data_IF_306578656817
#
_entry.id   IF_306578656817
#
_cell.length_a   1.000
_cell.length_b   1.000
_cell.length_c   1.000
_cell.angle_alpha   90.00
_cell.angle_beta   90.00
_cell.angle_gamma   90.00
#
_symmetry.space_group_name_H-M   'P 1'
#
loop_
_entity.id
_entity.type
_entity.pdbx_description
1 polymer ?
#
# COMPACT_ATOMS: atom_id res chain seq x y z
N UNK A 1 -21.48 6.37 -3.34
CA UNK A 1 -20.71 5.60 -4.36
C UNK A 1 -20.72 3.92 -3.23
N UNK A 2 -21.34 2.63 -3.98
CA UNK A 2 -21.74 1.69 -3.16
C UNK A 2 -20.30 0.53 -3.75
N UNK A 3 -19.89 -0.46 -2.81
CA UNK A 3 -18.64 -0.79 -2.97
C UNK A 3 -18.62 -1.49 -4.43
N UNK A 4 -19.91 -2.18 -4.82
CA UNK A 4 -19.42 -3.00 -6.52
C UNK A 4 -19.09 -1.88 -7.57
N UNK A 5 -19.80 -0.48 -7.86
CA UNK A 5 -19.70 0.83 -7.94
C UNK A 5 -17.89 1.19 -8.03
N UNK A 6 -17.62 1.27 -7.15
CA UNK A 6 -16.08 1.43 -7.04
C UNK A 6 -14.92 0.17 -7.24
N UNK A 7 -15.88 -0.76 -7.43
CA UNK A 7 -14.96 -2.44 -7.69
C UNK A 7 -15.17 -2.32 -9.19
N UNK A 8 -16.25 -1.72 -10.01
CA UNK A 8 -16.39 -1.50 -11.46
C UNK A 8 -15.39 -0.50 -11.89
N UNK A 9 -15.57 1.08 -11.24
CA UNK A 9 -14.56 1.70 -11.65
C UNK A 9 -12.72 1.13 -11.97
N UNK A 10 -12.35 0.26 -10.47
CA UNK A 10 -11.28 0.03 -10.72
C UNK A 10 -10.86 -0.97 -11.18
N UNK A 11 -11.75 -2.07 -12.47
CA UNK A 11 -11.75 -2.93 -13.07
C UNK A 11 -11.45 -1.65 -14.64
N UNK A 12 -12.57 -0.99 -14.59
CA UNK A 12 -12.25 0.00 -15.69
C UNK A 12 -11.09 0.91 -16.14
N UNK A 13 -10.01 1.02 -15.26
CA UNK A 13 -9.36 2.17 -15.21
C UNK A 13 -8.13 1.66 -16.16
N UNK A 14 -7.29 0.61 -16.05
CA UNK A 14 -6.00 -0.02 -16.93
C UNK A 14 -6.70 -0.53 -17.91
N UNK A 15 -5.43 -0.77 -18.85
CA UNK A 15 -5.61 -1.61 -20.23
C UNK A 15 -6.24 -2.46 -19.81
N UNK A 16 -6.89 -2.97 -21.58
CA UNK A 16 -7.32 -4.20 -21.92
C UNK A 16 -6.49 -5.37 -22.00
N UNK A 17 -4.66 -5.26 -21.82
CA UNK A 17 -4.01 -6.18 -21.48
C UNK A 17 -3.89 -6.48 -20.70
N UNK A 18 -4.27 -5.73 -19.48
CA UNK A 18 -4.12 -6.26 -18.03
C UNK A 18 -4.70 -7.11 -17.48
N UNK A 19 -3.68 -7.96 -17.05
CA UNK A 19 -3.54 -9.21 -15.72
C UNK A 19 -4.81 -9.18 -14.61
N UNK A 20 -4.79 -10.16 -14.04
CA UNK A 20 -5.79 -10.16 -12.99
C UNK A 20 -4.45 -10.00 -11.49
N UNK A 21 -3.62 -9.78 -12.04
CA UNK A 21 -2.43 -9.29 -10.68
C UNK A 21 -2.24 -8.37 -11.16
N UNK A 22 -2.47 -7.29 -12.05
CA UNK A 22 -2.54 -5.68 -12.40
C UNK A 22 -3.49 -4.76 -11.46
N UNK A 23 -4.64 -5.79 -11.80
CA UNK A 23 -5.96 -5.35 -11.13
C UNK A 23 -5.73 -5.71 -9.42
N UNK A 24 -5.83 -6.71 -9.10
CA UNK A 24 -5.03 -6.83 -7.63
C UNK A 24 -3.87 -5.74 -7.30
N UNK A 25 -2.61 -6.32 -7.88
CA UNK A 25 -1.81 -4.73 -7.45
C UNK A 25 -2.71 -3.06 -7.71
N UNK A 26 -3.18 -3.13 -8.54
CA UNK A 26 -3.69 -1.72 -8.33
C UNK A 26 -4.47 -1.00 -7.38
N UNK A 27 -5.80 -2.25 -6.85
CA UNK A 27 -6.42 -2.25 -6.13
C UNK A 27 -5.84 -1.85 -4.68
N UNK A 28 -4.15 -3.13 -4.32
CA UNK A 28 -3.84 -3.28 -3.62
C UNK A 28 -3.05 -1.59 -2.83
N UNK A 29 -2.06 -0.98 -3.98
CA UNK A 29 -1.72 0.09 -3.94
C UNK A 29 -2.46 1.30 -2.90
N UNK A 30 -3.90 1.60 -4.13
CA UNK A 30 -4.92 2.35 -3.75
C UNK A 30 -5.47 1.99 -2.03
N UNK A 31 -5.52 0.93 -1.61
CA UNK A 31 -6.12 0.56 -0.21
C UNK A 31 -4.53 0.86 0.90
N UNK A 32 -3.57 0.78 0.27
CA UNK A 32 -2.18 1.48 0.97
C UNK A 32 -2.40 3.47 1.34
N UNK A 33 -2.33 3.87 0.32
CA UNK A 33 -2.80 5.20 0.50
C UNK A 33 -3.60 5.48 1.10
N UNK A 34 -4.84 5.16 0.98
CA UNK A 34 -6.30 5.41 1.51
C UNK A 34 -6.01 5.04 3.36
N UNK A 35 -5.49 4.04 3.30
CA UNK A 35 -4.68 3.42 4.85
C UNK A 35 -3.71 4.75 4.85
N UNK A 36 -3.26 5.26 4.51
CA UNK A 36 -2.04 6.42 4.82
C UNK A 36 -2.35 7.26 4.86
N UNK A 37 -3.57 8.01 4.23
CA UNK A 37 -4.51 9.54 4.22
C UNK A 37 -5.01 9.14 5.61
N UNK A 38 -5.78 8.25 6.10
CA UNK A 38 -6.71 8.02 7.52
C UNK A 38 -5.70 7.83 8.45
N UNK A 39 -4.43 7.38 8.57
CA UNK A 39 -2.88 7.44 9.63
C UNK A 39 -2.64 8.63 9.35
N UNK A 40 -2.60 9.63 8.64
CA UNK A 40 -2.38 11.37 8.96
C UNK A 40 -3.55 11.79 9.34
N UNK A 41 -4.79 11.63 8.92
CA UNK A 41 -5.35 12.09 9.80
C UNK A 41 -5.71 11.86 11.23
N UNK A 42 -5.46 10.49 11.48
CA UNK A 42 -5.69 9.93 13.17
C UNK A 42 -3.97 10.18 13.78
N UNK A 43 -3.25 11.07 13.24
CA UNK A 43 -2.44 11.09 13.98
C UNK A 43 -0.74 10.07 14.15
N UNK A 44 -1.05 9.40 13.58
CA UNK A 44 -1.00 8.08 13.25
C UNK A 44 0.55 8.10 12.22
N UNK A 45 1.25 9.05 12.80
CA UNK A 45 2.69 9.42 11.77
C UNK A 45 3.88 9.49 12.61
N UNK A 46 4.85 9.21 12.28
CA UNK A 46 6.16 9.59 12.62
C UNK A 46 7.35 10.25 12.16
N UNK A 47 8.09 11.25 12.85
CA UNK A 47 9.42 11.80 12.36
C UNK A 47 10.42 11.31 11.75
N UNK A 48 10.93 11.61 10.49
CA UNK A 48 11.73 11.38 9.56
C UNK A 48 12.66 10.48 10.18
N UNK A 49 13.54 11.36 11.62
CA UNK A 49 14.05 10.34 12.13
C UNK A 49 13.70 9.16 12.44
N UNK A 50 12.74 8.85 13.10
CA UNK A 50 12.07 7.32 13.67
C UNK A 50 11.90 6.71 12.22
N UNK A 51 11.22 7.08 11.33
CA UNK A 51 11.07 6.12 10.16
C UNK A 51 12.07 5.48 10.04
N UNK A 52 13.08 6.05 9.61
CA UNK A 52 15.25 5.73 9.16
C UNK A 52 15.61 4.65 10.22
N UNK A 53 15.26 5.33 11.50
CA UNK A 53 15.38 3.95 12.73
C UNK A 53 14.80 2.94 12.72
N UNK A 54 13.30 2.64 12.32
CA UNK A 54 12.01 1.70 11.91
C UNK A 54 13.06 0.79 10.35
N UNK A 55 13.34 1.30 9.97
CA UNK A 55 13.82 0.77 8.36
C UNK A 55 15.24 0.06 8.61
N UNK A 56 15.92 0.96 9.71
CA UNK A 56 17.13 0.34 9.70
C UNK A 56 17.50 -0.86 11.00
N UNK A 57 16.33 -1.12 11.52
CA UNK A 57 16.06 -2.04 12.32
C UNK A 57 15.67 -3.06 11.49
N UNK A 58 14.40 -2.67 10.35
CA UNK A 58 14.06 -3.93 9.60
C UNK A 58 14.86 -4.54 8.51
N UNK A 59 15.98 -3.55 8.21
CA UNK A 59 16.81 -4.08 7.22
C UNK A 59 17.76 -5.01 8.00
N UNK A 60 17.95 -4.73 9.23
CA UNK A 60 19.14 -5.90 9.97
C UNK A 60 18.34 -6.97 10.36
N UNK A 61 17.34 -7.21 10.91
CA UNK A 61 15.80 -8.28 11.07
C UNK A 61 16.08 -9.35 9.68
N UNK A 62 15.32 -8.57 8.49
CA UNK A 62 15.49 -9.10 7.24
C UNK A 62 16.76 -9.80 6.38
N UNK A 63 17.90 -9.64 7.41
CA UNK A 63 19.48 -10.47 6.50
C UNK A 63 19.83 -11.05 7.65
N UNK A 64 19.34 -11.41 8.71
CA UNK A 64 19.58 -12.52 9.56
C UNK A 64 18.84 -13.77 9.35
N UNK A 65 17.73 -14.56 8.41
CA UNK A 65 16.99 -15.21 8.73
C UNK A 65 16.98 -16.16 7.27
N UNK A 66 18.32 -15.73 6.22
CA UNK A 66 18.50 -16.71 5.20
C UNK A 66 19.83 -16.72 5.22
N UNK A 67 20.53 -17.46 6.30
CA UNK A 67 21.36 -18.80 5.79
C UNK A 67 21.37 -19.55 7.19
#
# INVERSE_FOLDING_TARGET
MSMKEQAIELIRSPPNDCTLEDIQYHRYVREKVERGMRAIEEGRVVSQEEAEKQVKEWLKSSGQNQR
#
